data_IF_492017191145
#
_entry.id   IF_492017191145
#
_cell.length_a   1.000
_cell.length_b   1.000
_cell.length_c   1.000
_cell.angle_alpha   90.00
_cell.angle_beta   90.00
_cell.angle_gamma   90.00
#
_symmetry.space_group_name_H-M   'P 1'
#
loop_
_entity.id
_entity.type
_entity.pdbx_description
1 polymer ?
#
# COMPACT_ATOMS: atom_id res chain seq x y z
N UNK A 1 -11.13 -4.00 -7.09
CA UNK A 1 -11.65 -5.20 -7.62
C UNK A 1 -10.96 -5.40 -9.44
N UNK A 2 -10.49 -5.98 -9.90
CA UNK A 2 -10.05 -5.86 -11.23
C UNK A 2 -11.35 -5.78 -12.36
N UNK A 3 -10.69 -5.04 -13.23
CA UNK A 3 -11.85 -4.47 -14.08
C UNK A 3 -12.81 -4.13 -13.86
N UNK A 4 -13.01 -3.92 -12.45
CA UNK A 4 -14.09 -2.27 -12.20
C UNK A 4 -14.11 -0.96 -12.57
N UNK A 5 -14.84 -0.43 -12.35
CA UNK A 5 -15.00 1.17 -13.02
C UNK A 5 -14.42 2.12 -11.52
N UNK A 6 -13.67 2.81 -11.78
CA UNK A 6 -12.65 3.58 -10.76
C UNK A 6 -13.06 5.04 -10.08
N UNK A 7 -13.66 5.56 -11.21
CA UNK A 7 -14.50 6.69 -10.91
C UNK A 7 -12.76 7.54 -11.16
N UNK A 8 -13.07 8.91 -11.03
CA UNK A 8 -11.99 9.76 -11.17
C UNK A 8 -11.29 10.16 -9.86
N UNK A 9 -10.38 11.00 -9.80
CA UNK A 9 -9.49 11.30 -8.72
C UNK A 9 -9.59 12.88 -8.65
N UNK A 10 -10.09 13.98 -7.77
CA UNK A 10 -9.81 14.85 -7.52
C UNK A 10 -8.69 15.59 -7.67
N UNK A 11 -7.76 15.09 -7.01
CA UNK A 11 -6.11 15.96 -6.95
C UNK A 11 -5.24 14.91 -6.55
N UNK A 12 -4.71 14.61 -7.71
CA UNK A 12 -3.43 14.02 -7.57
C UNK A 12 -1.49 14.56 -7.29
N UNK A 13 -1.75 15.35 -6.90
CA UNK A 13 -0.48 16.85 -6.86
C UNK A 13 -0.06 15.96 -5.93
N UNK A 14 1.65 15.31 -6.05
CA UNK A 14 1.99 14.85 -4.82
C UNK A 14 3.46 15.27 -4.53
N UNK A 15 3.67 16.60 -4.69
CA UNK A 15 4.64 17.73 -4.73
C UNK A 15 4.60 17.94 -3.12
N UNK A 16 5.93 18.15 -2.32
CA UNK A 16 5.98 17.97 -0.92
C UNK A 16 5.69 16.57 -0.31
N UNK A 17 4.81 15.65 -0.97
CA UNK A 17 4.54 14.82 0.33
C UNK A 17 5.75 13.94 0.67
N UNK A 18 5.94 13.08 1.72
CA UNK A 18 6.67 12.55 2.40
C UNK A 18 5.65 11.22 2.53
N UNK A 19 5.96 9.93 1.83
CA UNK A 19 5.51 8.46 1.69
C UNK A 19 6.51 7.87 2.88
N UNK A 20 5.72 6.78 3.31
CA UNK A 20 5.99 5.56 3.97
C UNK A 20 6.10 4.48 3.20
N UNK A 21 6.48 3.36 3.15
CA UNK A 21 5.92 1.44 2.20
C UNK A 21 6.68 1.07 2.64
N UNK A 22 5.89 -0.16 3.18
CA UNK A 22 6.16 -1.14 4.02
C UNK A 22 5.80 -2.17 2.95
N UNK A 23 7.04 -2.88 2.50
CA UNK A 23 6.94 -4.04 1.39
C UNK A 23 7.37 -5.50 1.99
N UNK A 24 6.42 -6.36 2.45
CA UNK A 24 6.31 -7.56 2.49
C UNK A 24 6.74 -8.18 1.50
N UNK A 25 7.94 -9.10 1.38
CA UNK A 25 8.88 -9.97 0.91
C UNK A 25 8.44 -11.49 0.39
N UNK A 26 7.24 -11.87 1.24
CA UNK A 26 6.93 -13.47 0.90
C UNK A 26 6.08 -12.83 -0.48
N UNK A 27 6.58 -13.84 -1.45
CA UNK A 27 6.34 -13.91 -3.06
C UNK A 27 6.73 -12.29 -3.42
N UNK A 28 7.84 -12.40 -3.46
CA UNK A 28 8.84 -11.40 -3.39
C UNK A 28 9.05 -10.64 -5.56
N UNK A 29 8.41 -11.62 -6.23
CA UNK A 29 8.67 -11.47 -7.48
C UNK A 29 7.29 -10.42 -7.71
N UNK A 30 6.35 -11.28 -7.43
CA UNK A 30 5.22 -10.12 -6.86
C UNK A 30 5.24 -8.29 -6.07
N UNK A 31 5.72 -8.98 -5.03
CA UNK A 31 5.58 -7.27 -4.16
C UNK A 31 6.80 -6.63 -4.73
N UNK A 32 8.15 -7.49 -5.47
CA UNK A 32 8.73 -6.22 -6.13
C UNK A 32 8.51 -5.07 -7.38
N UNK A 33 7.36 -6.11 -8.06
CA UNK A 33 6.50 -5.74 -9.29
C UNK A 33 5.71 -4.78 -8.41
N UNK A 34 5.01 -4.87 -7.55
CA UNK A 34 4.19 -3.57 -6.92
C UNK A 34 5.19 -2.10 -6.57
N UNK A 35 6.22 -2.71 -6.00
CA UNK A 35 7.03 -1.52 -5.70
C UNK A 35 7.23 -0.49 -6.55
N UNK A 36 7.78 -1.33 -7.38
CA UNK A 36 8.10 -0.45 -9.09
C UNK A 36 7.07 -0.21 -9.47
N UNK A 37 6.00 -0.32 -9.78
CA UNK A 37 5.12 0.09 -10.35
C UNK A 37 4.44 1.62 -9.31
N UNK A 38 4.27 0.99 -8.04
CA UNK A 38 3.93 2.20 -6.95
C UNK A 38 4.89 3.56 -6.99
N UNK A 39 6.60 2.88 -7.07
CA UNK A 39 7.09 4.67 -6.55
C UNK A 39 7.19 5.47 -8.04
N UNK A 40 7.21 4.33 -9.39
CA UNK A 40 7.04 5.07 -10.57
C UNK A 40 6.10 5.96 -10.43
N UNK A 41 4.77 5.60 -10.28
CA UNK A 41 3.76 6.79 -9.95
C UNK A 41 3.28 7.51 -9.30
N UNK A 42 4.23 7.32 -8.07
CA UNK A 42 4.51 8.20 -6.68
C UNK A 42 5.72 9.55 -7.19
N UNK A 43 6.45 9.45 -8.56
CA UNK A 43 7.08 9.89 -9.38
C UNK A 43 6.85 10.67 -10.56
N UNK A 44 5.72 9.98 -10.97
CA UNK A 44 4.43 10.85 -11.90
C UNK A 44 3.70 11.67 -11.39
N UNK A 45 4.04 11.60 -10.17
CA UNK A 45 2.49 12.44 -9.54
C UNK A 45 3.49 13.45 -8.58
N UNK A 46 4.73 13.73 -8.74
CA UNK A 46 5.60 14.49 -8.20
C UNK A 46 6.41 14.65 -6.47
N UNK A 47 6.03 13.07 -5.92
CA UNK A 47 6.59 12.98 -5.00
C UNK A 47 8.34 12.97 -5.27
N UNK A 48 9.27 13.39 -4.65
CA UNK A 48 10.62 13.30 -4.55
C UNK A 48 10.96 11.79 -3.93
N UNK A 49 12.08 11.32 -4.74
CA UNK A 49 12.56 9.97 -4.29
C UNK A 49 13.31 10.01 -3.01
N UNK A 50 13.88 11.16 -2.25
CA UNK A 50 14.55 10.88 -1.45
C UNK A 50 12.99 11.66 0.07
N UNK A 51 12.00 11.54 -0.54
CA UNK A 51 11.14 11.71 0.09
C UNK A 51 9.84 10.83 0.67
N UNK A 52 10.71 9.58 -0.06
CA UNK A 52 10.15 7.93 0.40
C UNK A 52 10.98 7.01 1.45
N UNK A 53 10.54 6.96 1.71
CA UNK A 53 11.06 5.55 3.17
C UNK A 53 10.83 4.42 2.62
N UNK A 54 11.42 3.43 2.32
CA UNK A 54 10.93 1.85 1.86
C UNK A 54 11.49 1.12 2.53
N UNK A 55 10.89 0.61 3.47
CA UNK A 55 11.13 -0.72 4.08
C UNK A 55 10.39 -2.10 4.12
N UNK A 56 11.12 -3.35 3.97
CA UNK A 56 10.82 -4.89 4.17
C UNK A 56 10.62 -5.71 5.30
N UNK A 57 9.39 -6.00 4.99
CA UNK A 57 9.22 -7.07 6.26
C UNK A 57 9.02 -8.86 5.88
N UNK A 58 9.26 -9.39 6.84
CA UNK A 58 8.85 -10.72 6.21
C UNK A 58 8.07 -11.28 5.39
N UNK A 59 6.19 -10.83 6.27
CA UNK A 59 5.49 -11.21 5.38
C UNK A 59 4.48 -10.29 5.59
N UNK A 60 3.05 -10.78 5.01
CA UNK A 60 1.75 -9.49 5.61
C UNK A 60 1.65 -9.64 6.89
N UNK A 61 1.58 -10.34 7.71
CA UNK A 61 1.10 -10.34 8.91
C UNK A 61 2.35 -9.12 10.03
N UNK A 62 3.74 -9.02 9.31
CA UNK A 62 4.59 -8.35 9.69
C UNK A 62 4.13 -6.61 9.22
N UNK A 63 3.08 -6.56 8.59
CA UNK A 63 3.19 -5.23 7.85
C UNK A 63 2.55 -4.34 9.12
N UNK A 64 1.53 -4.56 9.25
CA UNK A 64 0.37 -3.74 10.57
C UNK A 64 1.47 -3.07 11.42
N UNK A 65 2.33 -3.86 11.93
CA UNK A 65 3.36 -3.07 13.21
C UNK A 65 4.54 -2.06 12.74
N UNK A 66 5.35 -2.64 11.18
CA UNK A 66 6.33 -1.67 10.77
C UNK A 66 4.96 -0.38 10.30
N UNK A 67 4.22 -0.16 9.77
CA UNK A 67 2.82 0.55 9.62
C UNK A 67 2.92 1.62 11.09
N UNK A 68 2.50 0.90 11.92
CA UNK A 68 2.69 1.68 13.60
C UNK A 68 3.46 2.22 13.84
N UNK A 69 4.99 1.67 13.51
CA UNK A 69 6.32 2.52 13.95
C UNK A 69 6.43 3.67 13.41
N UNK A 70 5.94 3.28 11.87
CA UNK A 70 6.19 4.50 11.14
C UNK A 70 5.27 5.26 11.58
N UNK A 71 3.85 5.28 11.77
CA UNK A 71 3.20 5.93 12.13
C UNK A 71 3.73 6.91 13.75
N UNK A 72 3.97 6.55 14.51
CA UNK A 72 4.58 6.87 15.97
C UNK A 72 5.93 7.25 15.62
N UNK A 73 6.70 7.22 14.57
CA UNK A 73 7.84 8.29 14.24
C UNK A 73 7.65 9.59 13.64
N UNK A 74 6.45 9.52 13.43
CA UNK A 74 5.41 10.59 12.45
C UNK A 74 6.73 10.79 10.75
N UNK A 75 5.93 12.32 10.49
CA UNK A 75 6.36 12.57 9.34
C UNK A 75 6.10 12.51 8.23
N UNK A 76 5.39 11.27 8.31
CA UNK A 76 4.45 10.93 6.76
C UNK A 76 3.45 11.39 6.54
N UNK A 77 3.09 12.31 5.70
CA UNK A 77 1.75 12.42 4.86
C UNK A 77 0.25 11.51 4.47
N UNK A 78 1.28 9.96 4.32
CA UNK A 78 0.12 8.88 3.81
C UNK A 78 1.82 7.62 4.22
N UNK A 79 0.65 6.33 4.13
CA UNK A 79 1.81 4.81 4.30
C UNK A 79 1.33 3.95 3.18
N UNK A 80 2.15 3.30 2.37
CA UNK A 80 1.41 2.50 1.39
C UNK A 80 1.97 0.99 2.10
N UNK A 81 1.22 -0.10 2.31
CA UNK A 81 1.39 -1.45 2.30
C UNK A 81 1.39 -2.35 0.57
N UNK A 82 2.40 -3.00 0.69
CA UNK A 82 2.88 -3.94 -0.48
C UNK A 82 2.82 -5.35 0.26
N UNK A 83 2.15 -6.06 -0.75
CA UNK A 83 2.35 -7.24 -0.38
C UNK A 83 1.26 -8.56 -1.60
N UNK A 84 1.80 -9.65 -1.05
CA UNK A 84 0.95 -10.60 -2.05
C UNK A 84 0.42 -11.92 -0.94
N UNK A 85 -0.55 -12.37 -0.46
CA UNK A 85 -1.53 -13.63 -0.46
C UNK A 85 -1.88 -14.08 -1.30
N UNK A 86 -1.50 -15.22 -1.85
CA UNK A 86 -1.97 -16.40 -2.32
C UNK A 86 -2.03 -17.92 -2.28
N UNK A 87 -3.80 -18.18 -1.79
CA UNK A 87 -4.77 -18.84 -1.08
C UNK A 87 -3.87 -20.29 -1.41
N UNK A 88 -3.54 -20.80 -0.59
CA UNK A 88 -3.10 -21.79 0.09
C UNK A 88 -4.17 -23.63 0.06
N UNK A 89 -3.78 -24.50 0.90
CA UNK A 89 -4.71 -26.09 0.81
C UNK A 89 -5.07 -25.48 2.54
N UNK A 90 -5.07 -24.46 3.35
CA UNK A 90 -5.36 -24.73 4.64
C UNK A 90 -6.08 -23.18 4.64
N UNK A 91 -6.76 -22.93 6.10
CA UNK A 91 -7.19 -21.75 6.39
C UNK A 91 -6.15 -20.78 6.95
N UNK A 92 -4.84 -20.88 6.59
CA UNK A 92 -4.00 -19.82 6.67
C UNK A 92 -4.12 -18.73 5.65
N UNK A 93 -4.34 -18.67 4.99
CA UNK A 93 -4.67 -17.86 3.43
C UNK A 93 -5.73 -16.67 4.39
N UNK A 94 -6.78 -17.22 4.97
CA UNK A 94 -8.04 -16.05 5.22
C UNK A 94 -7.27 -15.36 6.83
N UNK A 95 -6.15 -16.13 7.46
CA UNK A 95 -6.04 -15.68 8.48
C UNK A 95 -5.06 -14.21 8.15
N UNK A 96 -3.86 -14.84 7.42
CA UNK A 96 -3.04 -13.83 6.93
C UNK A 96 -3.71 -12.55 6.41
N UNK A 97 -5.09 -12.72 5.47
CA UNK A 97 -5.62 -11.75 4.77
C UNK A 97 -6.23 -10.56 5.37
N UNK A 98 -7.05 -11.46 6.69
CA UNK A 98 -8.36 -10.60 7.18
C UNK A 98 -7.36 -9.93 8.50
N UNK A 99 -6.15 -11.14 9.09
CA UNK A 99 -5.95 -10.04 10.11
C UNK A 99 -4.44 -9.11 9.60
N UNK A 100 -4.28 -8.95 8.92
CA UNK A 100 -3.27 -7.87 8.14
C UNK A 100 -4.20 -6.90 7.26
N UNK A 101 -5.33 -6.98 7.10
CA UNK A 101 -6.07 -5.75 6.36
C UNK A 101 -6.90 -5.10 7.59
N UNK A 102 -6.97 -5.59 8.69
CA UNK A 102 -7.93 -5.42 10.16
C UNK A 102 -6.29 -4.37 10.73
N UNK A 103 -5.17 -4.91 10.73
CA UNK A 103 -3.99 -4.57 11.27
C UNK A 103 -4.07 -3.43 10.67
N UNK A 104 -3.88 -3.12 9.49
CA UNK A 104 -3.61 -1.75 8.47
C UNK A 104 -4.84 -0.80 9.18
N UNK A 105 -5.74 -0.94 8.62
CA UNK A 105 -7.33 -0.24 9.19
C UNK A 105 -7.22 -0.04 10.06
N UNK A 106 -6.47 -0.80 11.46
CA UNK A 106 -6.62 0.15 13.01
C UNK A 106 -5.72 1.13 12.72
N UNK A 107 -4.46 0.57 11.89
CA UNK A 107 -3.57 2.05 12.46
C UNK A 107 -3.40 2.93 11.62
N UNK A 108 -4.27 2.88 10.56
CA UNK A 108 -4.76 4.52 9.55
C UNK A 108 -5.43 5.05 10.23
N UNK A 109 -6.79 4.40 11.11
CA UNK A 109 -8.15 5.24 12.05
C UNK A 109 -7.19 5.78 13.08
N UNK A 110 -6.37 4.93 13.81
CA UNK A 110 -5.91 5.70 15.26
C UNK A 110 -5.17 6.50 15.07
N UNK A 111 -4.17 6.69 13.92
CA UNK A 111 -3.68 7.32 13.41
C UNK A 111 -3.87 8.56 12.87
N UNK A 112 -5.00 8.65 12.14
CA UNK A 112 -5.49 9.49 11.20
C UNK A 112 -4.35 9.71 9.63
N UNK A 113 -3.50 8.87 9.38
CA UNK A 113 -2.63 9.15 8.62
C UNK A 113 -3.21 7.69 7.42
N UNK A 114 -3.11 8.03 5.81
CA UNK A 114 -3.73 7.22 4.80
C UNK A 114 -2.91 6.38 4.83
N UNK A 115 -3.42 5.25 4.63
CA UNK A 115 -2.70 3.90 4.01
C UNK A 115 -3.37 3.20 2.93
N UNK A 116 -2.69 3.35 2.21
CA UNK A 116 -2.74 2.43 0.93
C UNK A 116 -3.14 0.81 0.84
N UNK A 117 -3.97 0.39 0.85
CA UNK A 117 -3.86 -1.80 0.92
C UNK A 117 -3.43 -2.05 -0.12
N UNK A 118 -2.27 -2.30 -0.51
CA UNK A 118 -1.94 -2.90 -1.82
C UNK A 118 -0.87 -4.23 -1.35
N UNK A 119 -2.11 -4.62 -0.44
CA UNK A 119 -2.14 -6.38 0.06
C UNK A 119 -2.85 -7.23 -1.38
N UNK A 120 -2.33 -8.11 -2.23
CA UNK A 120 -3.06 -8.58 -3.25
C UNK A 120 -3.43 -9.54 -1.70
N UNK A 121 -4.54 -10.02 -2.37
CA UNK A 121 -5.35 -11.65 -2.10
C UNK A 121 -6.09 -12.65 -2.99
N UNK A 122 -4.95 -13.15 -3.62
CA UNK A 122 -5.62 -14.05 -4.73
C UNK A 122 -5.62 -15.17 -4.79
N UNK A 123 -6.22 -16.01 -5.38
CA UNK A 123 -6.56 -17.51 -5.43
C UNK A 123 -5.15 -18.16 -6.28
N UNK A 124 -4.55 -17.54 -7.08
CA UNK A 124 -3.79 -18.47 -7.92
C UNK A 124 -2.26 -17.14 -8.06
N UNK A 125 -1.42 -17.39 -8.52
CA UNK A 125 0.07 -16.99 -8.98
C UNK A 125 -0.74 -15.76 -10.40
N UNK A 126 -1.52 -16.72 -11.18
CA UNK A 126 -1.41 -15.78 -12.52
C UNK A 126 -2.49 -14.58 -12.39
N UNK A 127 -3.32 -14.70 -10.94
CA UNK A 127 -4.42 -13.71 -10.36
C UNK A 127 -3.22 -12.22 -10.21
N UNK A 128 -2.70 -12.50 -9.50
CA UNK A 128 -1.22 -11.92 -8.49
C UNK A 128 -0.59 -11.27 -10.20
N UNK A 129 0.08 -11.65 -10.78
CA UNK A 129 0.74 -11.37 -11.97
C UNK A 129 -0.19 -10.14 -12.73
N UNK A 130 -1.39 -10.63 -12.87
CA UNK A 130 -2.55 -9.61 -13.96
C UNK A 130 -2.38 -8.16 -12.51
N UNK A 131 -2.48 -8.95 -11.54
CA UNK A 131 -2.81 -6.94 -11.28
C UNK A 131 -1.93 -6.25 -10.70
N UNK A 132 -0.44 -6.67 -10.49
CA UNK A 132 0.61 -6.36 -9.83
C UNK A 132 1.25 -5.05 -10.59
N UNK A 133 1.00 -4.56 -11.58
CA UNK A 133 1.59 -3.28 -11.89
C UNK A 133 0.29 -2.26 -11.77
N UNK A 134 -1.11 -2.37 -12.07
CA UNK A 134 -2.37 -1.67 -11.71
C UNK A 134 -2.06 -1.22 -10.56
N UNK A 135 -2.16 -2.45 -9.64
CA UNK A 135 -2.30 -2.19 -8.25
C UNK A 135 -1.25 -1.50 -7.28
N UNK A 136 -0.23 -1.76 -7.62
CA UNK A 136 0.93 -0.54 -7.50
C UNK A 136 0.47 0.63 -7.55
N UNK A 137 0.25 1.16 -9.13
CA UNK A 137 -0.11 2.36 -9.52
C UNK A 137 -1.23 2.71 -8.52
N UNK A 138 -2.22 2.33 -8.31
CA UNK A 138 -3.80 2.32 -7.36
C UNK A 138 -3.27 2.74 -5.72
N UNK A 139 -1.90 2.26 -5.71
CA UNK A 139 -1.69 2.29 -3.75
C UNK A 139 -1.21 3.93 -3.82
N UNK A 140 -0.09 4.14 -4.96
CA UNK A 140 0.59 5.58 -5.30
C UNK A 140 -1.11 7.13 -4.90
N UNK A 141 -1.83 6.59 -6.37
CA UNK A 141 -2.92 7.37 -6.14
C UNK A 141 -3.61 7.46 -5.33
N UNK A 142 -3.95 6.52 -4.94
CA UNK A 142 -5.24 6.49 -3.47
C UNK A 142 -4.03 7.32 -1.74
N UNK A 143 -2.82 6.72 -2.09
CA UNK A 143 -2.24 7.75 -0.90
C UNK A 143 -1.83 9.33 -1.42
N UNK A 144 -1.79 9.45 -2.37
CA UNK A 144 -1.58 10.90 -2.61
C UNK A 144 -3.24 11.33 -2.70
N UNK A 145 -3.95 11.00 -3.22
CA UNK A 145 -5.49 11.75 -3.07
C UNK A 145 -6.08 11.40 -2.00
N UNK A 146 -5.41 10.40 -0.55
CA UNK A 146 -6.37 10.60 0.31
C UNK A 146 -5.31 11.99 1.26
N UNK A 147 -4.05 11.87 1.21
CA UNK A 147 -3.70 13.16 1.95
C UNK A 147 -4.08 14.39 1.76
N UNK A 148 -4.43 14.57 -0.10
CA UNK A 148 -4.83 15.76 -0.01
C UNK A 148 -6.32 16.07 0.22
N UNK A 149 -6.98 14.99 0.32
CA UNK A 149 -8.69 14.92 0.74
C UNK A 149 -8.42 15.39 2.59
N UNK A 150 -7.70 14.77 3.56
CA UNK A 150 -7.34 15.27 4.51
C UNK A 150 -6.90 16.71 4.99
N UNK A 151 -6.19 16.84 3.94
CA UNK A 151 -5.78 18.40 3.97
C UNK A 151 -7.33 19.88 4.50
N UNK A 152 -7.91 19.30 2.93
CA UNK A 152 -8.94 20.16 2.80
C UNK A 152 -10.09 19.73 4.36
N UNK A 153 -10.06 18.78 5.14
CA UNK A 153 -11.01 18.56 6.11
C UNK A 153 -10.08 19.07 7.59
N UNK A 154 -8.83 19.25 7.07
CA UNK A 154 -8.59 19.72 8.60
C UNK A 154 -7.89 21.29 8.79
#
# INVERSE_FOLDING_TARGET
>A
MFGAEKGKAANLDGKGLYIGIVQARFNESITNALAQACRAELAALGVADDHIDHVCVPGALEVPIALQGMAEKGGYDALIALGCIIRGETYHFELVANESAAGLTRVALDYQLPIANVILTTENLEQAVARQTDKGRDGARVAVEMCKLLDQLG
#
